data_IF_338672138215
#
_entry.id   IF_338672138215
#
_cell.length_a   1.000
_cell.length_b   1.000
_cell.length_c   1.000
_cell.angle_alpha   90.00
_cell.angle_beta   90.00
_cell.angle_gamma   90.00
#
_symmetry.space_group_name_H-M   'P 1'
#
loop_
_entity.id
_entity.type
_entity.pdbx_description
1 polymer ?
#
# COMPACT_ATOMS: atom_id res chain seq x y z
N UNK A 1 -17.19 18.83 -18.57
CA UNK A 1 -15.85 17.67 -19.16
C UNK A 1 -16.05 18.71 -20.81
N UNK A 2 -14.88 18.79 -21.46
CA UNK A 2 -14.85 19.73 -22.36
C UNK A 2 -14.75 18.48 -23.26
N UNK A 3 -16.20 17.90 -24.32
CA UNK A 3 -16.33 17.14 -25.76
C UNK A 3 -15.38 17.15 -26.58
N UNK A 4 -15.21 15.77 -26.82
CA UNK A 4 -13.71 15.93 -28.00
C UNK A 4 -14.53 16.44 -28.80
N UNK A 5 -13.55 17.36 -29.80
CA UNK A 5 -14.21 18.07 -30.89
C UNK A 5 -14.08 16.54 -31.95
N UNK A 6 -15.19 16.15 -32.42
CA UNK A 6 -16.16 15.58 -33.39
C UNK A 6 -16.12 16.79 -35.01
N UNK A 7 -14.72 15.93 -35.64
CA UNK A 7 -14.75 16.70 -37.03
C UNK A 7 -15.29 15.64 -38.15
N UNK A 8 -16.03 14.98 -38.24
CA UNK A 8 -16.27 13.42 -39.31
C UNK A 8 -16.39 12.34 -38.54
N UNK A 9 -15.21 11.42 -39.33
CA UNK A 9 -15.33 9.82 -38.64
C UNK A 9 -13.92 10.02 -37.68
N UNK A 10 -12.97 11.22 -37.46
CA UNK A 10 -11.82 10.62 -36.64
C UNK A 10 -12.00 11.66 -35.48
N UNK A 11 -11.55 11.15 -34.66
CA UNK A 11 -11.16 12.29 -33.22
C UNK A 11 -9.98 12.52 -33.26
N UNK A 12 -9.74 13.89 -32.91
CA UNK A 12 -8.39 14.41 -32.88
C UNK A 12 -8.34 15.11 -31.04
N UNK A 13 -7.60 14.19 -30.86
CA UNK A 13 -6.58 14.35 -29.09
C UNK A 13 -5.92 15.23 -29.42
N UNK A 14 -5.40 16.28 -28.69
CA UNK A 14 -4.60 17.25 -28.42
C UNK A 14 -2.84 16.81 -28.51
N UNK A 15 -1.67 17.22 -28.91
CA UNK A 15 -0.57 16.20 -28.95
C UNK A 15 0.37 16.95 -27.63
N UNK A 16 -0.55 16.66 -26.78
CA UNK A 16 -0.07 16.89 -25.02
C UNK A 16 -0.52 15.50 -24.46
N UNK A 17 0.63 16.03 -23.57
CA UNK A 17 0.87 14.34 -22.52
C UNK A 17 -0.54 13.71 -22.01
N UNK A 18 -1.70 14.95 -21.23
CA UNK A 18 -2.61 14.83 -21.02
C UNK A 18 -3.63 14.09 -21.93
N UNK A 19 -3.65 15.03 -23.55
CA UNK A 19 -4.32 14.70 -24.59
C UNK A 19 -3.81 12.95 -25.27
N UNK A 20 -2.61 12.61 -24.78
CA UNK A 20 -2.23 10.95 -24.94
C UNK A 20 -3.05 10.03 -24.37
N UNK A 21 -2.91 10.48 -22.74
CA UNK A 21 -3.99 9.79 -21.53
C UNK A 21 -5.75 9.86 -22.02
N UNK A 22 -5.84 10.79 -22.27
CA UNK A 22 -6.71 10.89 -22.98
C UNK A 22 -7.37 10.29 -23.62
N UNK A 23 -6.74 9.90 -25.27
CA UNK A 23 -6.65 8.92 -26.07
C UNK A 23 -6.34 7.69 -25.60
N UNK A 24 -5.35 7.49 -24.42
CA UNK A 24 -5.11 6.15 -24.51
C UNK A 24 -6.48 5.58 -23.69
N UNK A 25 -7.35 6.34 -22.82
CA UNK A 25 -8.85 5.71 -22.11
C UNK A 25 -9.75 5.67 -22.73
N UNK A 26 -9.50 6.43 -24.14
CA UNK A 26 -10.86 6.31 -24.81
C UNK A 26 -10.80 5.14 -25.69
N UNK A 27 -8.92 4.59 -26.28
CA UNK A 27 -9.18 3.62 -27.18
C UNK A 27 -8.85 2.39 -26.25
N UNK A 28 -8.45 1.97 -25.18
CA UNK A 28 -8.08 1.00 -24.57
C UNK A 28 -8.36 0.69 -22.77
N UNK A 29 -9.90 1.86 -22.34
CA UNK A 29 -10.02 1.22 -21.40
C UNK A 29 -9.62 -0.05 -20.21
N UNK A 30 -9.68 -0.87 -20.74
CA UNK A 30 -9.59 -2.34 -19.84
C UNK A 30 -8.01 -1.97 -19.04
N UNK A 31 -6.91 -1.92 -20.45
CA UNK A 31 -5.56 -2.26 -19.60
C UNK A 31 -5.08 -0.55 -19.14
N UNK A 32 -5.72 0.51 -19.21
CA UNK A 32 -5.60 1.73 -18.53
C UNK A 32 -6.34 1.90 -17.20
N UNK A 33 -7.39 1.05 -17.13
CA UNK A 33 -7.79 0.29 -15.56
C UNK A 33 -7.06 -0.59 -14.69
N UNK A 34 -6.70 -1.75 -15.51
CA UNK A 34 -5.75 -2.65 -14.90
C UNK A 34 -4.66 -2.37 -14.51
N UNK A 35 -4.05 -1.53 -15.06
CA UNK A 35 -2.70 -0.59 -14.82
C UNK A 35 -2.63 0.42 -13.73
N UNK A 36 -3.62 0.97 -13.94
CA UNK A 36 -3.98 1.87 -12.72
C UNK A 36 -4.30 1.37 -11.44
N UNK A 37 -5.00 0.39 -11.35
CA UNK A 37 -5.22 -1.01 -9.87
C UNK A 37 -4.04 -1.17 -9.56
N UNK A 38 -3.39 -2.02 -10.65
CA UNK A 38 -1.80 -2.72 -9.87
C UNK A 38 -1.06 -1.52 -9.63
N UNK A 39 -0.95 -0.43 -10.00
CA UNK A 39 -0.18 0.79 -9.13
C UNK A 39 -0.66 0.88 -8.01
N UNK A 40 -2.16 1.21 -7.74
CA UNK A 40 -2.97 0.92 -6.88
C UNK A 40 -2.13 0.53 -5.46
N UNK A 41 -2.72 -0.96 -6.29
CA UNK A 41 -1.71 -2.34 -5.18
C UNK A 41 -0.53 -2.35 -4.80
N UNK A 42 0.46 -2.00 -5.36
CA UNK A 42 1.81 -1.75 -5.21
C UNK A 42 1.86 -0.63 -4.24
N UNK A 43 1.27 0.57 -4.47
CA UNK A 43 1.54 1.25 -3.07
C UNK A 43 0.74 1.18 -1.85
N UNK A 44 -0.07 0.90 -2.01
CA UNK A 44 -0.91 0.10 -0.94
C UNK A 44 -0.67 -0.81 -0.37
N UNK A 45 0.53 -1.71 -1.23
CA UNK A 45 1.52 -2.41 -0.47
C UNK A 45 2.29 -2.28 0.56
N UNK A 46 3.21 -0.90 -0.22
CA UNK A 46 4.48 -0.19 0.17
C UNK A 46 4.09 0.57 1.64
N UNK A 47 2.76 1.04 1.52
CA UNK A 47 2.31 1.83 2.73
C UNK A 47 1.84 0.86 4.07
N UNK A 48 1.52 -0.11 3.56
CA UNK A 48 0.88 -1.26 4.57
C UNK A 48 2.57 -1.93 5.52
N UNK A 49 3.18 -2.23 4.17
CA UNK A 49 4.74 -2.48 4.86
C UNK A 49 5.24 -1.33 5.48
N UNK A 50 5.73 -0.31 5.48
CA UNK A 50 5.74 0.43 6.01
C UNK A 50 5.01 0.78 7.32
N UNK A 51 3.74 0.63 7.77
CA UNK A 51 3.42 0.69 8.63
C UNK A 51 3.68 -0.19 9.87
N UNK A 52 3.84 -1.41 9.20
CA UNK A 52 3.71 -2.78 9.82
C UNK A 52 4.97 -2.64 10.31
N UNK A 53 6.45 -2.20 9.94
CA UNK A 53 7.70 -1.60 10.03
C UNK A 53 7.83 -0.29 11.57
N UNK A 54 7.18 0.43 11.37
CA UNK A 54 6.99 1.11 12.36
C UNK A 54 6.16 0.83 13.37
N UNK A 55 5.34 0.26 13.34
CA UNK A 55 4.47 -0.39 14.89
C UNK A 55 4.47 -1.42 15.31
N UNK A 56 5.68 -2.49 14.39
CA UNK A 56 5.41 -3.64 15.73
C UNK A 56 6.97 -4.71 14.86
N UNK A 57 7.80 -2.98 14.46
CA UNK A 57 9.39 -4.08 13.85
C UNK A 57 9.97 -4.31 15.32
N UNK A 58 9.62 -4.19 16.79
CA UNK A 58 10.22 -4.53 17.79
C UNK A 58 9.86 -5.87 18.17
N UNK A 59 8.66 -6.55 17.82
CA UNK A 59 7.19 -7.24 17.63
C UNK A 59 7.40 -8.51 17.10
N UNK A 60 8.33 -8.67 16.04
CA UNK A 60 8.27 -9.35 14.69
C UNK A 60 9.52 -10.98 15.70
N UNK A 61 9.95 -10.58 16.47
CA UNK A 61 11.10 -11.71 16.80
C UNK A 61 10.09 -12.50 17.75
N UNK A 62 9.21 -12.16 18.53
CA UNK A 62 8.52 -11.83 19.94
C UNK A 62 7.03 -12.49 19.45
N UNK A 63 6.43 -12.69 18.50
CA UNK A 63 5.27 -13.10 17.71
C UNK A 63 5.42 -14.65 17.46
N UNK A 64 6.44 -15.30 16.96
CA UNK A 64 6.96 -16.61 16.52
C UNK A 64 7.68 -17.56 18.04
N UNK A 65 8.02 -17.28 18.40
CA UNK A 65 8.35 -18.05 19.64
C UNK A 65 8.00 -17.56 20.87
N UNK A 66 7.33 -18.44 21.86
CA UNK A 66 7.08 -18.28 23.12
C UNK A 66 8.45 -18.02 23.93
N UNK A 67 8.73 -16.65 24.54
CA UNK A 67 9.96 -16.72 25.30
C UNK A 67 9.21 -15.84 26.52
N UNK A 68 9.62 -16.60 27.83
CA UNK A 68 9.69 -15.68 28.95
C UNK A 68 11.05 -14.89 28.94
N UNK A 69 10.40 -13.32 29.45
CA UNK A 69 11.03 -12.55 29.38
C UNK A 69 11.28 -11.97 31.29
N UNK A 70 12.29 -11.36 31.22
CA UNK A 70 12.91 -11.06 32.80
C UNK A 70 11.79 -9.45 32.60
N UNK A 71 10.81 -9.03 33.75
CA UNK A 71 10.07 -7.90 33.50
C UNK A 71 11.16 -6.39 33.63
N UNK A 72 12.50 -6.85 34.03
CA UNK A 72 13.16 -5.58 34.22
C UNK A 72 14.03 -5.39 32.77
N UNK A 73 13.57 -6.22 31.70
CA UNK A 73 14.70 -5.88 30.52
C UNK A 73 14.18 -4.68 29.56
N UNK A 74 15.02 -3.89 29.05
CA UNK A 74 14.82 -2.90 28.12
C UNK A 74 14.01 -2.33 27.24
N UNK A 75 13.91 -3.87 26.57
CA UNK A 75 13.13 -4.48 25.38
C UNK A 75 11.61 -4.81 25.71
N UNK A 76 11.32 -4.76 27.18
CA UNK A 76 10.07 -5.29 27.46
C UNK A 76 8.93 -4.74 27.27
N UNK A 77 9.74 -2.98 27.87
CA UNK A 77 8.22 -1.89 27.49
C UNK A 77 8.08 -1.40 25.93
N UNK A 78 9.06 -2.00 25.04
CA UNK A 78 8.68 -1.77 23.58
C UNK A 78 7.81 -2.77 23.18
N UNK A 79 7.53 -3.89 23.91
CA UNK A 79 6.43 -5.17 23.33
C UNK A 79 5.13 -4.14 23.20
N UNK A 80 4.44 -4.83 22.10
CA UNK A 80 3.11 -4.62 22.44
C UNK A 80 2.30 -5.68 22.67
N UNK A 81 1.40 -5.83 23.51
CA UNK A 81 0.47 -6.76 24.12
C UNK A 81 1.49 -8.44 24.92
N UNK A 82 2.46 -7.80 25.71
CA UNK A 82 3.14 -8.76 26.39
C UNK A 82 2.20 -9.50 27.40
N UNK A 83 1.85 -10.99 27.35
CA UNK A 83 1.22 -12.16 28.08
C UNK A 83 1.84 -12.24 29.65
N UNK A 84 1.62 -11.46 30.36
CA UNK A 84 2.27 -12.17 31.69
C UNK A 84 1.73 -13.12 32.41
N UNK A 85 2.88 -13.77 32.57
CA UNK A 85 2.64 -14.91 33.27
C UNK A 85 3.38 -15.27 34.34
N UNK A 86 2.66 -14.48 35.93
CA UNK A 86 3.14 -14.83 36.90
C UNK A 86 3.36 -15.90 36.98
N UNK A 87 4.62 -16.58 38.01
CA UNK A 87 5.16 -17.88 38.61
C UNK A 87 4.92 -17.73 39.78
N UNK A 88 3.83 -17.70 39.98
CA UNK A 88 3.41 -18.05 41.83
C UNK A 88 4.35 -18.91 42.36
N UNK A 89 5.56 -18.27 42.54
CA UNK A 89 6.21 -19.16 44.40
C UNK A 89 6.28 -19.61 45.01
#
# INVERSE_FOLDING_TARGET
MPEPKHIGHQVKFENTLFGLFKKAWWEIPEIMASSCLAIAGVVMGCIAVNNYIKNDGDNREFKKIFMIMRPEDPRVPRLKNPVFTEYKG
#
